data_IF_817607833835
#
_entry.id   IF_817607833835
#
_cell.length_a   1.000
_cell.length_b   1.000
_cell.length_c   1.000
_cell.angle_alpha   90.00
_cell.angle_beta   90.00
_cell.angle_gamma   90.00
#
_symmetry.space_group_name_H-M   'P 1'
#
loop_
_entity.id
_entity.type
_entity.pdbx_description
1 polymer ?
#
# COMPACT_ATOMS: atom_id res chain seq x y z
N UNK A 1 -19.84 0.16 18.97
CA UNK A 1 -19.02 1.54 18.63
C UNK A 1 -19.84 2.13 17.82
N UNK A 2 -20.05 3.70 18.18
CA UNK A 2 -21.23 4.57 17.85
C UNK A 2 -20.93 5.17 16.21
N UNK A 3 -21.76 4.82 15.23
CA UNK A 3 -21.96 5.06 14.09
C UNK A 3 -20.72 6.66 13.37
N UNK A 4 -20.91 7.42 14.64
CA UNK A 4 -19.86 8.65 14.08
C UNK A 4 -18.50 8.00 14.57
N UNK A 5 -18.11 7.55 15.39
CA UNK A 5 -16.73 6.88 15.71
C UNK A 5 -16.59 5.75 14.45
N UNK A 6 -17.24 5.21 14.25
CA UNK A 6 -16.76 4.23 13.25
C UNK A 6 -16.25 5.11 11.59
N UNK A 7 -17.41 5.65 11.29
CA UNK A 7 -17.11 7.00 10.13
C UNK A 7 -15.55 7.26 10.38
N UNK A 8 -15.90 7.49 11.50
CA UNK A 8 -14.37 8.50 11.45
C UNK A 8 -12.79 7.56 11.56
N UNK A 9 -13.10 6.27 12.15
CA UNK A 9 -11.79 5.90 12.28
C UNK A 9 -11.51 5.10 10.48
N UNK A 10 -12.79 4.70 9.78
CA UNK A 10 -12.76 4.47 8.28
C UNK A 10 -11.92 5.64 7.47
N UNK A 11 -12.42 6.81 7.66
CA UNK A 11 -11.82 7.96 7.07
C UNK A 11 -10.19 8.32 7.13
N UNK A 12 -10.02 7.86 8.73
CA UNK A 12 -8.82 8.06 8.94
C UNK A 12 -7.55 6.69 8.33
N UNK A 13 -8.26 5.51 8.58
CA UNK A 13 -7.49 4.40 7.78
C UNK A 13 -7.37 4.49 6.38
N UNK A 14 -8.36 5.21 5.86
CA UNK A 14 -8.41 5.20 4.26
C UNK A 14 -7.28 6.85 3.96
N UNK A 15 -7.63 7.63 4.90
CA UNK A 15 -6.68 8.70 4.20
C UNK A 15 -4.42 7.93 4.77
N UNK A 16 -5.24 7.00 5.63
CA UNK A 16 -3.58 7.37 6.14
C UNK A 16 -2.91 5.99 5.00
N UNK A 17 -3.15 4.97 4.67
CA UNK A 17 -2.61 4.23 3.18
C UNK A 17 -2.92 5.47 2.08
N UNK A 18 -3.84 5.78 1.91
CA UNK A 18 -3.78 6.39 0.55
C UNK A 18 -2.50 7.85 0.63
N UNK A 19 -2.46 7.98 1.64
CA UNK A 19 -0.96 9.38 1.90
C UNK A 19 0.22 8.35 2.19
N UNK A 20 0.40 7.24 2.61
CA UNK A 20 1.73 6.63 2.47
C UNK A 20 1.82 6.11 1.02
N UNK A 21 1.09 6.02 0.06
CA UNK A 21 1.67 4.99 -0.96
C UNK A 21 1.96 6.10 -1.79
N UNK A 22 0.78 7.45 -1.58
CA UNK A 22 0.85 8.41 -2.55
C UNK A 22 2.38 9.46 -2.22
N UNK A 23 2.93 9.40 -0.74
CA UNK A 23 4.19 9.92 -0.58
C UNK A 23 5.18 9.00 -1.27
N UNK A 24 5.03 7.73 -1.44
CA UNK A 24 5.75 7.03 -1.74
C UNK A 24 6.52 7.00 -3.65
N UNK A 25 4.91 7.30 -4.13
CA UNK A 25 4.76 7.28 -5.23
C UNK A 25 5.78 8.57 -6.02
N UNK A 26 5.17 9.40 -5.35
CA UNK A 26 5.42 11.08 -5.34
C UNK A 26 7.10 11.12 -5.34
N UNK A 27 7.64 10.76 -4.37
CA UNK A 27 9.81 10.24 -4.14
C UNK A 27 9.37 9.85 -5.83
N UNK A 28 9.28 8.54 -6.39
CA UNK A 28 9.52 7.85 -7.11
C UNK A 28 9.85 8.51 -8.47
N UNK A 29 8.48 8.86 -8.12
CA UNK A 29 8.14 9.95 -9.72
C UNK A 29 8.73 11.63 -9.83
N UNK A 30 9.22 12.02 -8.65
CA UNK A 30 10.10 12.97 -8.79
C UNK A 30 11.23 13.05 -9.63
N UNK A 31 11.88 11.96 -9.78
CA UNK A 31 13.51 12.13 -10.30
C UNK A 31 14.01 12.47 -9.60
N UNK A 32 14.33 12.87 -7.76
CA UNK A 32 15.04 13.15 -7.07
C UNK A 32 16.20 12.56 -6.84
N UNK A 33 17.64 12.60 -6.24
CA UNK A 33 18.41 11.77 -5.93
C UNK A 33 17.90 10.37 -5.51
N UNK A 34 16.95 10.19 -4.26
CA UNK A 34 16.08 9.00 -3.92
C UNK A 34 15.99 8.11 -4.74
N UNK A 35 15.54 8.38 -5.87
CA UNK A 35 15.03 8.01 -7.01
C UNK A 35 15.87 7.56 -7.88
N UNK A 36 17.30 8.14 -7.82
CA UNK A 36 18.45 7.84 -8.96
C UNK A 36 19.10 6.77 -8.39
N UNK A 37 18.74 6.88 -7.05
CA UNK A 37 19.64 5.68 -5.86
C UNK A 37 18.96 4.58 -6.23
N UNK A 38 17.41 4.20 -5.97
CA UNK A 38 16.55 3.34 -5.95
C UNK A 38 16.73 2.84 -7.74
N UNK A 39 16.93 3.72 -8.75
CA UNK A 39 17.61 3.23 -10.23
C UNK A 39 18.68 2.23 -10.50
N UNK A 40 19.79 2.33 -9.32
CA UNK A 40 20.36 1.41 -9.44
C UNK A 40 20.45 -0.20 -9.36
N UNK A 41 19.14 -0.05 -8.29
CA UNK A 41 19.19 -1.39 -7.63
C UNK A 41 18.17 -1.99 -8.81
N UNK A 42 16.91 -1.29 -9.53
CA UNK A 42 15.89 -1.72 -9.88
C UNK A 42 15.80 -1.67 -11.30
N UNK A 43 17.65 -1.44 -12.09
CA UNK A 43 17.51 -1.46 -13.51
C UNK A 43 17.37 -0.48 -14.12
N UNK A 44 17.12 0.57 -13.59
CA UNK A 44 17.07 2.35 -14.22
C UNK A 44 15.62 2.92 -13.85
N UNK A 45 15.75 4.00 -14.27
CA UNK A 45 14.58 5.18 -14.43
C UNK A 45 13.22 4.56 -14.11
N UNK A 46 12.75 3.90 -15.89
CA UNK A 46 11.70 3.76 -16.21
C UNK A 46 11.29 2.88 -15.35
N UNK A 47 11.76 1.68 -14.66
CA UNK A 47 11.34 1.16 -13.55
C UNK A 47 10.77 1.77 -12.45
N UNK A 48 11.38 2.29 -11.74
CA UNK A 48 11.22 3.03 -10.66
C UNK A 48 9.93 3.95 -10.80
N UNK A 49 9.86 4.84 -12.42
CA UNK A 49 8.51 5.15 -12.26
C UNK A 49 7.85 4.67 -12.72
N UNK A 50 7.59 3.10 -13.09
CA UNK A 50 6.39 2.19 -13.05
C UNK A 50 6.15 1.46 -12.04
N UNK A 51 6.67 1.42 -11.54
CA UNK A 51 6.48 1.24 -9.70
C UNK A 51 5.30 2.63 -8.92
N UNK A 52 5.60 3.81 -9.11
CA UNK A 52 5.04 4.75 -8.84
C UNK A 52 3.88 5.14 -9.71
N UNK A 53 3.64 4.21 -10.64
CA UNK A 53 2.14 4.87 -11.41
C UNK A 53 1.65 3.84 -10.92
N UNK A 54 2.05 2.42 -10.90
CA UNK A 54 1.59 1.48 -9.97
C UNK A 54 0.84 1.67 -8.16
N UNK A 55 1.77 2.35 -7.54
CA UNK A 55 0.94 2.75 -6.50
C UNK A 55 0.14 3.68 -6.39
N UNK A 56 0.36 5.18 -7.58
CA UNK A 56 -0.97 5.53 -7.84
C UNK A 56 -2.47 5.09 -8.52
N UNK A 57 -2.30 4.15 -9.15
CA UNK A 57 -3.43 2.68 -9.03
C UNK A 57 -4.06 2.42 -8.12
N UNK A 58 -2.80 1.53 -7.21
CA UNK A 58 -3.58 1.09 -5.67
C UNK A 58 -3.91 2.10 -5.29
N UNK A 59 -3.55 3.42 -4.99
CA UNK A 59 -4.34 4.46 -4.53
C UNK A 59 -5.78 4.43 -4.68
N UNK A 60 -5.67 5.19 -6.27
CA UNK A 60 -6.83 5.55 -6.88
C UNK A 60 -8.31 4.04 -6.14
N UNK A 61 -7.33 2.95 -6.94
CA UNK A 61 -8.41 1.95 -6.30
C UNK A 61 -8.99 1.87 -4.87
N UNK A 62 -7.93 2.07 -4.22
CA UNK A 62 -8.33 2.23 -2.82
C UNK A 62 -9.21 3.05 -2.18
N UNK A 63 -8.93 4.17 -2.49
CA UNK A 63 -10.40 5.49 -2.03
C UNK A 63 -11.47 4.68 -2.62
N UNK A 64 -11.65 4.11 -3.62
CA UNK A 64 -13.36 3.93 -3.62
C UNK A 64 -13.37 2.35 -3.16
N UNK A 65 -14.41 2.35 -2.23
CA UNK A 65 -15.14 0.92 -1.52
C UNK A 65 -15.50 -0.13 -2.26
N UNK A 66 -16.00 0.06 -3.72
CA UNK A 66 -16.15 -1.15 -4.41
C UNK A 66 -14.54 -1.73 -5.07
N UNK A 67 -13.75 -0.82 -4.88
CA UNK A 67 -12.28 -1.49 -5.34
C UNK A 67 -11.84 -1.80 -4.38
N UNK A 68 -11.67 -1.32 -3.08
CA UNK A 68 -10.97 -1.51 -1.87
C UNK A 68 -10.24 -2.89 -1.20
N UNK A 69 -11.33 -3.88 -1.75
CA UNK A 69 -10.85 -5.60 -1.62
C UNK A 69 -9.46 -5.40 -3.03
N UNK A 70 -9.60 -5.28 -4.08
CA UNK A 70 -8.80 -5.58 -5.36
C UNK A 70 -7.48 -4.71 -4.74
N UNK A 71 -7.41 -3.59 -4.51
CA UNK A 71 -6.66 -2.88 -4.05
C UNK A 71 -6.10 -3.14 -2.76
N UNK A 72 -6.25 -3.93 -1.82
CA UNK A 72 -5.61 -4.52 -1.05
C UNK A 72 -5.17 -5.49 -1.41
N UNK A 73 -5.48 -6.49 -2.48
CA UNK A 73 -4.57 -7.48 -3.23
C UNK A 73 -3.57 -7.02 -3.66
N UNK A 74 -3.58 -6.18 -4.60
CA UNK A 74 -2.59 -5.62 -5.41
C UNK A 74 -1.79 -4.59 -4.56
N UNK A 75 -2.24 -3.72 -3.33
CA UNK A 75 -1.09 -3.29 -2.34
C UNK A 75 -0.41 -4.26 -1.40
N UNK A 76 -0.48 -5.27 -1.02
CA UNK A 76 -0.47 -6.80 -0.31
C UNK A 76 0.49 -7.57 -1.52
N UNK A 77 0.63 -7.72 -2.95
CA UNK A 77 1.57 -8.14 -3.86
C UNK A 77 2.48 -7.17 -4.15
N UNK A 78 2.50 -6.02 -4.10
CA UNK A 78 3.35 -5.01 -4.94
C UNK A 78 4.41 -4.59 -3.46
N UNK A 79 3.51 -4.70 -2.16
CA UNK A 79 4.72 -4.42 -0.99
C UNK A 79 4.99 -6.03 -0.62
N UNK A 80 4.71 -7.15 -0.79
CA UNK A 80 5.71 -8.37 -1.07
C UNK A 80 6.92 -8.51 -1.65
N UNK A 81 6.42 -8.16 -2.85
CA UNK A 81 7.40 -8.09 -4.07
C UNK A 81 8.30 -6.94 -3.74
N UNK A 82 8.25 -5.70 -2.95
CA UNK A 82 9.29 -4.80 -2.53
C UNK A 82 10.26 -5.23 -1.00
N UNK A 83 9.30 -5.96 -0.45
CA UNK A 83 9.84 -7.12 0.47
C UNK A 83 11.50 -7.56 0.04
N UNK A 84 10.74 -8.32 -1.08
CA UNK A 84 11.67 -9.53 -1.60
C UNK A 84 12.88 -8.43 -2.43
N UNK A 85 12.77 -7.21 -2.75
CA UNK A 85 13.64 -6.61 -3.81
C UNK A 85 14.59 -5.63 -2.68
N UNK A 86 14.19 -5.54 -1.23
CA UNK A 86 14.82 -4.67 0.16
C UNK A 86 15.84 -5.85 0.56
N UNK A 87 15.50 -7.12 0.45
CA UNK A 87 16.07 -8.13 0.80
C UNK A 87 17.60 -8.55 0.36
N UNK A 88 16.90 -8.73 -1.43
CA UNK A 88 18.53 -9.11 -1.79
C UNK A 88 19.48 -7.99 -2.18
N UNK A 89 18.90 -6.82 -2.19
CA UNK A 89 19.69 -5.19 -2.04
C UNK A 89 20.81 -5.17 -0.96
N UNK A 90 20.42 -6.17 0.18
CA UNK A 90 20.65 -5.97 1.55
C UNK A 90 20.43 -4.75 2.20
N UNK A 91 18.96 -4.13 2.39
CA UNK A 91 18.23 -3.14 2.37
C UNK A 91 17.06 -3.35 3.35
N UNK A 92 17.02 -2.56 4.32
CA UNK A 92 16.41 -2.82 5.38
C UNK A 92 15.17 -3.60 4.99
N UNK A 93 14.24 -4.25 5.54
CA UNK A 93 12.88 -5.07 5.24
C UNK A 93 11.83 -4.25 6.11
N UNK A 94 12.13 -3.71 7.12
CA UNK A 94 10.95 -3.13 8.03
C UNK A 94 10.32 -2.14 7.43
N UNK A 95 11.24 -1.40 6.78
CA UNK A 95 9.94 -0.53 6.33
C UNK A 95 8.85 -0.83 5.19
N UNK A 96 8.79 -1.65 4.06
CA UNK A 96 7.49 -2.11 3.68
C UNK A 96 7.04 -3.18 4.26
N UNK A 97 7.50 -3.56 5.13
CA UNK A 97 6.69 -4.82 6.11
C UNK A 97 6.13 -4.20 7.13
N UNK A 98 6.35 -2.49 7.53
CA UNK A 98 5.59 -2.18 8.33
C UNK A 98 4.16 -1.68 8.00
N UNK A 99 4.56 -0.90 6.66
CA UNK A 99 3.19 -0.65 5.71
C UNK A 99 2.73 -1.54 5.12
N UNK A 100 3.11 -2.48 4.86
CA UNK A 100 2.28 -4.27 4.36
C UNK A 100 0.85 -4.43 6.01
N UNK A 101 1.41 -3.95 7.35
CA UNK A 101 1.00 -4.73 8.29
C UNK A 101 0.21 -3.61 8.24
N UNK A 102 0.30 -1.91 7.94
CA UNK A 102 -0.87 -1.26 8.01
C UNK A 102 -1.39 -1.61 7.00
N UNK A 103 -1.71 -1.75 5.85
CA UNK A 103 -2.61 -1.92 4.87
C UNK A 103 -3.60 -3.27 4.96
N UNK A 104 -3.16 -3.71 5.72
CA UNK A 104 -3.76 -5.48 5.97
C UNK A 104 -4.39 -4.69 7.65
N UNK A 105 -4.49 -3.91 7.96
CA UNK A 105 -5.11 -3.91 9.41
C UNK A 105 -6.11 -2.94 9.19
N UNK A 106 -5.96 -1.70 8.40
CA UNK A 106 -6.59 -0.71 7.34
C UNK A 106 -8.05 -1.62 6.46
N UNK A 107 -7.80 -2.50 5.92
CA UNK A 107 -8.43 -3.55 5.34
C UNK A 107 -9.27 -4.35 5.36
N UNK A 108 -8.78 -4.77 6.92
CA UNK A 108 -9.28 -5.96 7.91
C UNK A 108 -10.62 -5.11 8.59
N UNK A 109 -10.33 -3.81 8.78
CA UNK A 109 -11.31 -2.94 9.28
C UNK A 109 -12.37 -2.02 8.38
N UNK A 110 -11.88 -1.60 7.10
CA UNK A 110 -12.63 -1.52 5.93
C UNK A 110 -13.59 -2.21 5.50
N UNK A 111 -13.27 -3.46 4.75
CA UNK A 111 -13.74 -4.41 4.24
C UNK A 111 -14.23 -5.77 5.44
N UNK A 112 -15.22 -5.92 5.85
CA UNK A 112 -15.60 -6.80 6.33
C UNK A 112 -15.88 -8.64 5.49
N UNK A 113 -15.83 -7.88 4.45
CA UNK A 113 -15.96 -9.15 3.47
C UNK A 113 -14.29 -9.81 3.44
N UNK A 114 -13.40 -9.13 3.97
CA UNK A 114 -12.31 -9.71 3.91
C UNK A 114 -12.02 -11.13 5.35
N UNK A 115 -12.60 -9.98 6.31
CA UNK A 115 -12.62 -10.58 7.29
C UNK A 115 -13.37 -11.67 7.69
N UNK A 116 -14.51 -11.73 7.21
CA UNK A 116 -15.31 -12.60 7.26
C UNK A 116 -15.14 -14.32 6.49
N UNK A 117 -14.33 -13.42 5.32
CA UNK A 117 -13.89 -14.94 4.16
C UNK A 117 -12.29 -15.70 5.08
N UNK A 118 -11.67 -14.42 5.44
CA UNK A 118 -10.13 -15.30 6.11
C UNK A 118 -10.77 -15.76 7.89
N UNK A 119 -11.67 -15.52 8.32
CA UNK A 119 -11.82 -15.91 9.83
C UNK A 119 -12.85 -16.88 10.38
N UNK A 120 -13.37 -16.68 9.01
CA UNK A 120 -15.25 -17.08 9.53
C UNK A 120 -15.92 -16.62 10.19
N UNK A 121 -16.01 -15.57 10.33
CA UNK A 121 -16.38 -14.34 11.20
C UNK A 121 -18.09 -14.41 10.80
N UNK A 122 -19.20 -14.90 11.66
CA UNK A 122 -20.40 -14.64 11.03
C UNK A 122 -20.79 -13.25 10.97
N UNK A 123 -21.62 -12.49 9.87
CA UNK A 123 -21.28 -10.95 9.66
C UNK A 123 -22.74 -10.40 10.47
#
# INVERSE_FOLDING_TARGET
MNMKTNKIIYWILTGLVAFILTASALVKLSGGEQSAEMAKGLGGMQHVTILGVLELVIVALWCFKRTGVVATLLAVAYLGGAIAVHFVNSQPVWTPAIIQVIVWLAAAYRFPELTTRLFHKQA
#
